data_IF_858317705155
#
_entry.id   IF_858317705155
#
_cell.length_a   1.000
_cell.length_b   1.000
_cell.length_c   1.000
_cell.angle_alpha   90.00
_cell.angle_beta   90.00
_cell.angle_gamma   90.00
#
_symmetry.space_group_name_H-M   'P 1'
#
loop_
_entity.id
_entity.type
_entity.pdbx_description
1 polymer ?
#
# COMPACT_ATOMS: atom_id res chain seq x y z
N UNK A 1 5.35 11.43 15.79
CA UNK A 1 5.15 11.18 14.53
C UNK A 1 5.95 9.82 14.41
N UNK A 2 5.06 8.61 14.77
CA UNK A 2 5.48 7.57 14.40
C UNK A 2 5.93 7.31 13.07
N UNK A 3 7.24 6.47 12.56
CA UNK A 3 7.46 5.84 11.47
C UNK A 3 6.29 5.10 10.44
N UNK A 4 5.92 4.48 11.65
CA UNK A 4 4.62 4.07 10.83
C UNK A 4 3.51 4.55 10.31
N UNK A 5 3.73 5.40 10.99
CA UNK A 5 2.34 6.42 10.59
C UNK A 5 2.56 7.12 9.15
N UNK A 6 4.05 7.67 9.18
CA UNK A 6 4.19 8.07 8.24
C UNK A 6 4.62 7.69 7.15
N UNK A 7 5.22 6.31 7.15
CA UNK A 7 4.84 5.50 6.09
C UNK A 7 3.35 5.12 5.67
N UNK A 8 2.50 5.08 6.43
CA UNK A 8 1.33 4.71 5.88
C UNK A 8 0.57 6.24 4.99
N UNK A 9 0.65 6.90 6.00
CA UNK A 9 0.56 8.61 5.28
C UNK A 9 0.77 8.60 3.94
N UNK A 10 2.58 8.56 3.81
CA UNK A 10 3.12 8.62 2.24
C UNK A 10 2.36 7.98 1.27
N UNK A 11 2.11 6.33 1.76
CA UNK A 11 1.66 5.39 0.75
C UNK A 11 0.47 6.01 0.31
N UNK A 12 -0.63 6.40 1.41
CA UNK A 12 -2.32 6.98 0.92
C UNK A 12 -2.07 7.92 -0.06
N UNK A 13 -0.73 9.04 0.44
CA UNK A 13 -0.48 9.96 -0.88
C UNK A 13 -0.27 10.00 -2.03
N UNK A 14 0.72 8.91 -2.12
CA UNK A 14 1.41 8.19 -3.77
C UNK A 14 0.58 7.81 -4.53
N UNK A 15 -0.68 6.85 -4.00
CA UNK A 15 -1.48 5.88 -3.84
C UNK A 15 -2.91 7.22 -4.77
N UNK A 16 -3.18 8.03 -4.14
CA UNK A 16 -4.32 9.15 -4.10
C UNK A 16 -3.82 9.87 -5.77
N UNK A 17 -2.48 9.92 -5.40
CA UNK A 17 -1.81 11.00 -7.08
C UNK A 17 -1.77 10.27 -8.25
N UNK A 18 -1.87 8.88 -8.20
CA UNK A 18 -2.15 7.71 -9.24
C UNK A 18 -2.79 8.07 -10.56
N UNK A 19 -2.21 8.29 -11.45
CA UNK A 19 -2.84 8.27 -12.82
C UNK A 19 -3.39 7.00 -13.64
N UNK A 20 -3.93 7.07 -14.34
CA UNK A 20 -4.08 5.91 -15.76
C UNK A 20 -3.88 4.48 -15.09
N UNK A 21 -4.50 3.92 -14.50
CA UNK A 21 -5.87 4.52 -13.64
C UNK A 21 -5.66 5.29 -12.56
N UNK A 22 -6.14 6.42 -12.65
CA UNK A 22 -6.59 7.08 -11.10
C UNK A 22 -7.48 6.87 -10.30
N UNK A 23 -6.92 6.53 -9.25
CA UNK A 23 -8.43 6.15 -8.10
C UNK A 23 -9.16 6.81 -8.01
N UNK A 24 -10.87 6.38 -7.29
CA UNK A 24 -11.83 7.47 -7.42
C UNK A 24 -12.06 7.39 -5.71
N UNK A 25 -11.19 6.40 -5.01
CA UNK A 25 -10.98 6.16 -3.59
C UNK A 25 -9.93 5.96 -3.07
N UNK A 26 -9.41 6.15 -1.84
CA UNK A 26 -8.13 5.93 -1.30
C UNK A 26 -8.47 5.94 -0.31
N UNK A 27 -8.40 4.92 0.88
CA UNK A 27 -8.81 4.87 2.36
C UNK A 27 -7.84 4.25 3.09
N UNK A 28 -8.13 4.34 4.37
CA UNK A 28 -7.52 3.92 5.35
C UNK A 28 -8.42 3.14 6.29
N UNK A 29 -9.86 3.50 5.81
CA UNK A 29 -11.47 3.16 6.78
C UNK A 29 -11.91 2.35 6.18
N UNK A 30 -12.39 1.54 6.39
CA UNK A 30 -13.09 0.28 5.65
C UNK A 30 -14.39 0.95 5.18
N UNK A 31 -15.03 0.35 3.82
CA UNK A 31 -15.83 1.22 3.02
C UNK A 31 -16.69 -0.10 2.99
N UNK A 32 -18.12 -0.03 2.84
CA UNK A 32 -19.17 -1.38 1.78
C UNK A 32 -18.81 -0.64 -0.03
N UNK A 33 -18.06 -1.50 -0.51
CA UNK A 33 -17.86 -1.70 -1.71
C UNK A 33 -19.00 -1.53 -2.34
N UNK A 34 -20.14 -2.29 -1.83
CA UNK A 34 -21.53 -2.57 -2.76
C UNK A 34 -22.53 -1.33 -2.34
N UNK A 35 -21.81 0.02 -1.82
CA UNK A 35 -22.64 1.55 -1.87
C UNK A 35 -21.39 2.18 -2.05
N UNK A 36 -20.51 2.09 -2.88
CA UNK A 36 -19.43 2.84 -3.44
C UNK A 36 -20.57 3.61 -4.51
N UNK A 37 -20.32 5.09 -5.42
CA UNK A 37 -20.41 5.17 -6.74
C UNK A 37 -19.40 4.74 -7.53
N UNK A 38 -20.10 4.74 -8.52
CA UNK A 38 -19.09 4.36 -9.94
C UNK A 38 -17.90 5.41 -10.21
N UNK A 39 -18.34 6.29 -9.93
CA UNK A 39 -17.14 7.37 -9.79
C UNK A 39 -15.94 7.04 -8.68
N UNK A 40 -16.80 6.54 -7.82
CA UNK A 40 -15.01 6.54 -6.69
C UNK A 40 -14.51 4.63 -7.19
N UNK A 41 -14.69 4.01 -8.50
CA UNK A 41 -13.76 2.97 -8.65
C UNK A 41 -13.15 3.37 -9.36
N UNK A 42 -11.50 2.71 -9.74
CA UNK A 42 -11.15 1.92 -8.72
C UNK A 42 -10.91 2.49 -7.18
N UNK A 43 -11.23 1.90 -5.94
CA UNK A 43 -11.33 2.24 -4.70
C UNK A 43 -9.91 1.55 -3.99
N UNK A 44 -9.54 1.64 -3.38
CA UNK A 44 -8.21 1.02 -2.82
C UNK A 44 -8.07 1.21 -1.25
N UNK A 45 -8.27 0.40 -0.74
CA UNK A 45 -8.01 0.45 0.88
C UNK A 45 -6.90 -0.56 1.04
N UNK A 46 -5.99 0.23 1.91
CA UNK A 46 -5.08 0.35 2.88
C UNK A 46 -5.21 -0.63 4.30
N UNK A 47 -4.97 -1.80 4.06
CA UNK A 47 -4.67 -1.96 5.80
C UNK A 47 -3.72 -3.02 5.70
N UNK A 48 -3.01 -2.39 7.33
CA UNK A 48 -1.58 -2.99 8.05
C UNK A 48 -2.26 -4.42 8.42
N UNK A 49 -0.98 -5.04 8.08
CA UNK A 49 -1.42 -6.29 8.50
C UNK A 49 -0.36 -7.47 9.61
N UNK A 50 0.34 -7.30 8.64
CA UNK A 50 1.45 -8.08 9.87
C UNK A 50 2.58 -7.06 10.08
N UNK A 51 3.23 -7.06 10.97
CA UNK A 51 4.37 -6.39 11.09
C UNK A 51 5.42 -7.70 12.60
N UNK A 52 6.66 -7.62 11.58
CA UNK A 52 7.57 -8.66 12.16
C UNK A 52 9.30 -7.36 12.17
N UNK A 53 9.47 -8.01 13.26
CA UNK A 53 11.18 -6.79 14.07
C UNK A 53 12.37 -7.61 13.66
N UNK A 54 13.23 -7.48 13.82
CA UNK A 54 14.21 -8.34 13.49
C UNK A 54 15.69 -7.39 13.93
N UNK A 55 16.21 -7.79 14.99
CA UNK A 55 17.72 -6.84 15.97
C UNK A 55 18.77 -7.09 14.73
N UNK A 56 19.31 -5.67 14.62
CA UNK A 56 20.29 -5.37 13.43
C UNK A 56 21.59 -5.22 13.88
N UNK A 57 21.68 -4.72 15.09
CA UNK A 57 22.60 -4.58 15.79
C UNK A 57 22.43 -4.23 17.15
N UNK A 58 23.30 -4.14 18.28
CA UNK A 58 23.40 -3.74 19.92
C UNK A 58 22.22 -2.62 19.56
N UNK A 59 22.28 -1.47 18.81
CA UNK A 59 21.56 -0.29 18.70
C UNK A 59 19.76 -0.20 17.61
N UNK A 60 20.37 -1.62 16.41
CA UNK A 60 19.65 -0.82 15.26
C UNK A 60 18.34 -2.39 15.34
N UNK A 61 17.46 -1.75 15.11
CA UNK A 61 16.16 -3.04 14.63
C UNK A 61 15.95 -2.39 13.16
N UNK A 62 15.45 -3.87 12.69
CA UNK A 62 15.07 -3.73 10.97
C UNK A 62 13.20 -3.99 11.75
N UNK A 63 12.56 -3.20 10.97
CA UNK A 63 10.77 -3.90 11.02
C UNK A 63 10.69 -3.89 9.69
N UNK A 64 9.71 -4.78 9.60
CA UNK A 64 9.02 -5.34 8.07
C UNK A 64 7.53 -4.80 8.30
N UNK A 65 6.60 -4.08 8.01
CA UNK A 65 5.54 -3.86 7.80
C UNK A 65 4.72 -4.69 6.80
N UNK A 66 4.10 -5.44 7.03
CA UNK A 66 3.25 -6.30 5.98
C UNK A 66 1.47 -5.18 5.73
N UNK A 67 1.27 -4.74 4.07
CA UNK A 67 0.63 -3.90 3.81
C UNK A 67 -0.32 -4.44 3.02
N UNK A 68 -1.63 -4.63 3.27
CA UNK A 68 -2.65 -4.80 1.61
C UNK A 68 -3.28 -4.00 1.06
N UNK A 69 -3.13 -3.93 0.06
CA UNK A 69 -3.79 -2.82 -0.56
C UNK A 69 -5.32 -3.77 -1.54
N UNK A 70 -6.10 -3.81 -0.93
CA UNK A 70 -7.34 -4.74 -1.53
C UNK A 70 -8.15 -2.80 -2.63
N UNK A 71 -7.84 -3.74 -4.00
CA UNK A 71 -8.37 -3.06 -5.36
C UNK A 71 -9.96 -3.17 -5.25
N UNK A 72 -10.52 -2.38 -5.30
CA UNK A 72 -11.97 -3.05 -5.83
C UNK A 72 -12.52 -2.63 -7.26
N UNK A 73 -12.73 -3.13 -8.44
CA UNK A 73 -12.76 -2.45 -9.47
C UNK A 73 -14.23 -2.67 -10.14
N UNK A 74 -14.89 -1.75 -10.88
CA UNK A 74 -16.22 -2.32 -11.51
C UNK A 74 -16.02 -1.87 -12.62
N UNK A 75 -16.33 -2.75 -13.31
CA UNK A 75 -16.84 -2.37 -15.25
C UNK A 75 -16.93 -3.96 -16.15
N UNK A 76 -17.12 -3.97 -17.18
CA UNK A 76 -16.71 -5.10 -17.96
C UNK A 76 -15.39 -5.84 -18.64
N UNK A 77 -14.66 -5.32 -19.19
CA UNK A 77 -13.21 -5.50 -18.70
C UNK A 77 -12.56 -5.76 -17.43
N UNK A 78 -12.75 -6.41 -17.04
CA UNK A 78 -12.30 -6.66 -15.33
C UNK A 78 -10.89 -7.38 -15.69
N UNK A 79 -10.59 -8.16 -16.40
CA UNK A 79 -9.25 -8.78 -16.86
C UNK A 79 -8.11 -7.60 -16.83
N UNK A 80 -8.63 -6.74 -17.81
CA UNK A 80 -7.97 -5.92 -18.79
C UNK A 80 -7.65 -4.52 -17.34
N UNK A 81 -8.56 -4.33 -16.52
CA UNK A 81 -8.69 -3.43 -15.33
C UNK A 81 -7.83 -3.88 -14.19
N UNK A 82 -7.91 -5.09 -13.94
CA UNK A 82 -7.09 -5.75 -13.01
C UNK A 82 -5.22 -5.40 -13.08
N UNK A 83 -5.43 -6.03 -14.70
CA UNK A 83 -3.54 -5.88 -14.75
C UNK A 83 -3.30 -4.94 -15.07
N UNK A 84 -4.31 -3.51 -15.52
CA UNK A 84 -3.46 -1.90 -15.30
C UNK A 84 -3.56 -1.46 -14.13
N UNK A 85 -4.68 -1.42 -13.22
CA UNK A 85 -4.21 -1.17 -11.72
C UNK A 85 -3.02 -2.02 -10.70
N UNK A 86 -2.51 -3.15 -10.93
CA UNK A 86 -1.99 -4.48 -10.68
C UNK A 86 -0.38 -3.43 -11.08
N UNK A 87 -0.72 -3.29 -12.43
CA UNK A 87 1.55 -2.21 -13.32
C UNK A 87 1.13 -1.37 -12.63
N UNK A 88 0.42 -0.25 -12.53
CA UNK A 88 0.34 0.81 -12.34
C UNK A 88 0.95 0.89 -10.44
N UNK A 89 -0.08 0.15 -9.75
CA UNK A 89 0.57 0.34 -7.90
C UNK A 89 1.73 -0.37 -8.20
N UNK A 90 2.31 -1.15 -8.84
CA UNK A 90 4.18 -1.87 -8.65
C UNK A 90 4.64 -0.50 -9.12
N UNK A 91 4.54 -0.32 -10.52
CA UNK A 91 5.23 1.13 -10.75
C UNK A 91 5.19 1.92 -9.94
N UNK A 92 4.05 2.38 -9.23
CA UNK A 92 4.00 3.75 -8.27
C UNK A 92 4.59 3.37 -7.07
N UNK A 93 4.67 2.55 -6.56
CA UNK A 93 5.38 2.19 -4.69
C UNK A 93 6.90 1.59 -4.60
N UNK A 94 7.24 0.96 -6.17
CA UNK A 94 9.03 1.01 -6.15
C UNK A 94 9.34 1.78 -7.26
N UNK A 95 8.92 3.06 -7.69
CA UNK A 95 9.63 3.45 -8.09
C UNK A 95 10.35 4.48 -7.09
N UNK A 96 9.02 4.88 -6.13
CA UNK A 96 9.97 5.80 -4.67
C UNK A 96 9.32 4.32 -3.43
N UNK A 97 10.90 3.85 -3.66
CA UNK A 97 10.77 2.75 -2.58
C UNK A 97 10.85 3.64 -1.04
N UNK A 98 11.60 4.54 -0.98
CA UNK A 98 12.15 4.95 0.28
C UNK A 98 10.88 5.67 1.07
N UNK A 99 9.61 5.60 0.74
CA UNK A 99 8.66 6.38 0.88
C UNK A 99 8.58 8.03 1.19
N UNK A 100 9.97 8.48 0.78
CA UNK A 100 9.92 9.95 0.62
C UNK A 100 10.47 10.09 2.53
N UNK A 101 11.20 10.31 3.10
CA UNK A 101 10.98 9.34 5.08
C UNK A 101 12.67 10.36 4.75
N UNK A 102 12.75 11.37 5.70
CA UNK A 102 13.65 11.88 6.07
C UNK A 102 14.40 10.73 7.21
N UNK A 103 15.68 10.68 6.79
CA UNK A 103 16.38 9.36 7.80
C UNK A 103 16.74 10.28 9.28
N UNK A 104 16.61 11.34 9.12
CA UNK A 104 17.58 11.69 10.23
C UNK A 104 16.32 12.13 11.25
N UNK A 105 15.27 12.82 11.19
CA UNK A 105 14.21 13.44 11.71
C UNK A 105 13.76 12.58 12.67
N UNK A 106 13.15 11.27 11.84
CA UNK A 106 12.20 10.27 12.63
C UNK A 106 13.31 8.71 12.91
N UNK A 107 14.76 9.06 12.84
CA UNK A 107 15.60 8.11 13.17
C UNK A 107 15.51 6.88 12.72
N UNK A 108 14.97 7.12 11.21
CA UNK A 108 15.13 5.56 10.80
C UNK A 108 16.36 6.01 9.48
N UNK A 109 16.91 4.75 9.03
CA UNK A 109 17.93 4.53 8.73
C UNK A 109 17.35 4.19 6.88
N UNK A 110 16.84 3.51 6.40
CA UNK A 110 16.18 2.68 5.21
C UNK A 110 15.16 2.87 5.80
N UNK A 111 14.23 3.04 4.23
CA UNK A 111 13.13 2.69 4.03
C UNK A 111 12.95 1.83 2.39
N UNK A 112 12.07 0.65 2.54
CA UNK A 112 12.21 -0.16 0.88
C UNK A 112 10.96 -0.70 0.98
N UNK A 113 10.43 -0.71 -0.40
CA UNK A 113 9.04 -0.79 -0.32
C UNK A 113 9.26 -1.80 -1.32
N UNK A 114 8.56 -3.25 -1.37
CA UNK A 114 8.48 -3.69 -2.53
C UNK A 114 6.92 -4.36 -2.58
N UNK A 115 6.46 -5.05 -3.72
CA UNK A 115 5.18 -6.02 -3.91
C UNK A 115 6.04 -6.96 -3.78
N UNK A 116 4.98 -7.47 -2.54
CA UNK A 116 5.76 -9.01 -2.38
C UNK A 116 4.88 -10.66 -3.29
N UNK A 117 3.56 -9.96 -3.28
CA UNK A 117 2.19 -10.93 -4.09
C UNK A 117 1.28 -10.54 -4.58
N UNK A 118 0.21 -11.09 -5.59
CA UNK A 118 -1.20 -10.46 -5.73
C UNK A 118 -1.57 -11.85 -5.70
N UNK A 119 -2.74 -11.44 -4.90
CA UNK A 119 -3.91 -12.06 -5.02
C UNK A 119 -5.45 -11.90 -6.11
N UNK A 120 -5.73 -12.24 -6.66
CA UNK A 120 -6.95 -12.36 -7.38
C UNK A 120 -8.31 -13.28 -6.83
N UNK A 121 -9.51 -12.01 -6.01
CA UNK A 121 -10.15 -12.39 -5.26
C UNK A 121 -11.54 -12.45 -6.40
N UNK A 122 -12.27 -13.63 -6.50
CA UNK A 122 -13.33 -13.31 -7.26
C UNK A 122 -14.23 -12.52 -6.84
N UNK A 123 -15.21 -11.86 -7.37
CA UNK A 123 -16.30 -11.09 -6.63
C UNK A 123 -17.45 -11.39 -7.74
N UNK A 124 -18.56 -10.93 -6.95
CA UNK A 124 -19.95 -11.11 -8.50
C UNK A 124 -19.91 -9.70 -9.02
N UNK A 125 -20.27 -10.30 -10.41
CA UNK A 125 -20.20 -8.83 -11.50
C UNK A 125 -20.98 -7.98 -11.19
N UNK A 126 -21.16 -6.84 -11.33
CA UNK A 126 -19.83 -6.24 -12.41
C UNK A 126 -18.61 -5.98 -11.90
N UNK A 127 -18.48 -6.69 -10.12
CA UNK A 127 -17.08 -6.25 -9.23
C UNK A 127 -15.74 -7.06 -9.39
N UNK A 128 -14.53 -7.02 -9.16
CA UNK A 128 -13.69 -7.73 -9.12
C UNK A 128 -12.71 -6.73 -8.02
N UNK A 129 -12.01 -7.87 -7.26
CA UNK A 129 -11.27 -7.10 -6.46
C UNK A 129 -9.69 -7.93 -6.64
N UNK A 130 -8.56 -6.95 -6.25
CA UNK A 130 -7.18 -7.46 -6.32
C UNK A 130 -7.02 -7.43 -5.12
N UNK A 131 -5.72 -8.14 -4.36
CA UNK A 131 -5.42 -7.78 -3.18
C UNK A 131 -3.72 -7.92 -3.78
N UNK A 132 -3.11 -6.74 -3.46
CA UNK A 132 -1.63 -6.47 -3.64
C UNK A 132 -1.02 -6.52 -1.84
N UNK A 133 0.02 -7.74 -2.09
CA UNK A 133 0.68 -7.75 -0.46
C UNK A 133 2.09 -6.78 -1.03
N UNK A 134 1.97 -6.20 -0.13
CA UNK A 134 3.47 -4.73 0.07
C UNK A 134 4.27 -5.53 1.56
N UNK A 135 5.75 -5.40 1.25
CA UNK A 135 6.15 -5.40 2.01
C UNK A 135 7.16 -4.10 2.43
N UNK A 136 7.40 -3.60 3.61
CA UNK A 136 7.99 -2.25 3.53
C UNK A 136 8.88 -2.57 5.28
N UNK A 137 9.81 -2.71 4.61
CA UNK A 137 11.57 -2.57 5.48
C UNK A 137 11.92 -0.93 6.14
N UNK A 138 12.15 -1.03 6.97
CA UNK A 138 12.86 0.26 7.58
C UNK A 138 13.51 -0.16 8.48
N UNK A 139 14.66 0.64 9.06
CA UNK A 139 15.46 0.81 10.35
C UNK A 139 15.27 1.89 11.43
N UNK A 140 15.11 1.37 12.33
CA UNK A 140 15.51 2.44 13.62
C UNK A 140 15.92 2.06 15.37
N UNK A 141 16.03 3.17 15.23
CA UNK A 141 17.58 2.85 16.80
C UNK A 141 16.28 1.99 17.75
N UNK A 142 16.39 1.06 18.55
CA UNK A 142 15.52 0.61 19.46
C UNK A 142 15.40 1.92 20.35
N UNK A 143 13.87 1.17 20.80
CA UNK A 143 13.21 2.24 21.85
C UNK A 143 12.53 3.96 20.78
N UNK A 144 13.07 3.86 20.21
CA UNK A 144 12.28 5.00 18.97
C UNK A 144 11.31 4.64 17.82
N UNK A 145 10.18 4.10 18.09
CA UNK A 145 9.51 3.43 16.99
C UNK A 145 8.66 4.38 16.18
#
# INVERSE_FOLDING_TARGET
MSARENIAKNLIEQLTNMTDPAPGLVSRKYFDVTKLAITQFPAILLITANETREDISTDLREGNIQYQLRCYLRGTELDTLRNEIIERIEETVETDRSRNIDYNINNIHNVTTRVASIELIQRELPLAEVVVNLDVFYRYKKGNV
#
